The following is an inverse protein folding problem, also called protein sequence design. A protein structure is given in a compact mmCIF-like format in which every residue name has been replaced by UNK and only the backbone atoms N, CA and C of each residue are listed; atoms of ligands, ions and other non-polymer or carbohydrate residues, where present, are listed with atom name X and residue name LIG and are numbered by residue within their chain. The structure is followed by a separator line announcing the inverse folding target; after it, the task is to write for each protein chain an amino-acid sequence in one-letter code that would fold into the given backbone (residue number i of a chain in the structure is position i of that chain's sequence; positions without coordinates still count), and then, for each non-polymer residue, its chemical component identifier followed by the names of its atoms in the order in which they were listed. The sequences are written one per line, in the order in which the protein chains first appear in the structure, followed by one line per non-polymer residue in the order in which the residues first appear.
data_IF_166329310677
#
_entry.id   IF_166329310677
#
_cell.length_a   1.000
_cell.length_b   1.000
_cell.length_c   1.000
_cell.angle_alpha   90.00
_cell.angle_beta   90.00
_cell.angle_gamma   90.00
#
_symmetry.space_group_name_H-M   'P 1'
#
loop_
_entity.id
_entity.type
_entity.pdbx_description
1 polymer ?
#
# COMPACT_ATOMS: atom_id res chain seq x y z
N UNK A 1 -2.57 5.37 -60.05
CA UNK A 1 -2.24 5.54 -58.44
C UNK A 1 -3.27 5.94 -57.96
N UNK A 2 -2.75 4.49 -56.58
CA UNK A 2 -4.02 4.39 -55.75
C UNK A 2 -3.13 5.64 -54.63
N UNK A 3 -3.78 6.31 -53.98
CA UNK A 3 -3.13 6.85 -52.67
C UNK A 3 -3.03 5.81 -51.22
N UNK A 4 -1.98 5.96 -50.96
CA UNK A 4 -1.74 5.38 -49.60
C UNK A 4 -2.23 6.15 -48.45
N UNK A 5 -3.45 5.57 -48.11
CA UNK A 5 -3.88 6.13 -46.54
C UNK A 5 -2.72 6.36 -45.58
N UNK A 6 -1.93 7.04 -44.75
CA UNK A 6 -1.24 6.37 -43.91
C UNK A 6 -1.79 6.64 -42.43
N UNK A 7 -2.14 5.32 -41.92
CA UNK A 7 -2.58 5.39 -40.85
C UNK A 7 -1.73 6.02 -39.48
N UNK A 8 -2.13 6.93 -39.33
CA UNK A 8 -1.50 7.74 -38.02
C UNK A 8 -1.97 7.01 -36.89
N UNK A 9 -0.77 6.13 -36.10
CA UNK A 9 -1.47 5.41 -34.93
C UNK A 9 -0.65 6.65 -33.72
N UNK A 10 -2.26 7.01 -33.23
CA UNK A 10 -2.22 7.53 -32.15
C UNK A 10 -1.35 6.75 -30.53
N UNK A 11 -0.52 7.03 -30.38
CA UNK A 11 0.20 6.05 -28.50
C UNK A 11 -1.07 6.92 -27.81
N UNK A 12 -2.09 6.15 -27.17
CA UNK A 12 -2.37 6.98 -25.78
C UNK A 12 -1.24 6.58 -24.71
N UNK A 13 -0.47 7.62 -24.16
CA UNK A 13 0.22 6.86 -22.91
C UNK A 13 -0.47 7.03 -22.06
N UNK A 14 -0.67 5.48 -21.88
CA UNK A 14 -1.59 4.83 -20.24
C UNK A 14 -0.58 5.40 -19.42
N UNK A 15 -1.31 6.64 -18.65
CA UNK A 15 -1.40 6.59 -17.09
C UNK A 15 -0.94 5.49 -16.39
N UNK A 16 0.08 5.40 -15.73
CA UNK A 16 0.14 3.61 -14.45
C UNK A 16 -0.90 3.92 -13.67
N UNK A 17 -1.45 3.34 -13.25
CA UNK A 17 -2.83 3.39 -12.46
C UNK A 17 -2.10 3.46 -10.45
N UNK A 18 -3.08 3.92 -10.23
CA UNK A 18 -2.63 3.94 -8.53
C UNK A 18 -3.06 2.55 -8.31
N UNK A 19 -2.52 2.05 -7.16
CA UNK A 19 -3.01 1.11 -6.29
C UNK A 19 -3.36 0.87 -5.57
N UNK A 20 -3.87 -0.35 -4.54
CA UNK A 20 -4.57 0.20 -3.21
C UNK A 20 -3.52 -0.78 -2.23
N UNK A 21 -3.18 0.15 -1.54
CA UNK A 21 -1.86 -0.28 -0.21
C UNK A 21 -2.28 -0.22 1.17
N UNK A 22 -3.04 -2.03 1.25
CA UNK A 22 -3.83 -1.78 2.85
C UNK A 22 -2.81 -2.06 4.04
N UNK A 23 -2.84 -1.38 4.97
CA UNK A 23 -2.41 -1.57 6.44
C UNK A 23 -3.64 -2.78 7.10
N UNK A 24 -3.67 -4.13 6.65
CA UNK A 24 -4.78 -4.64 7.36
C UNK A 24 -4.26 -5.58 9.08
N UNK A 25 -3.97 -4.61 9.82
CA UNK A 25 -3.03 -4.82 11.35
C UNK A 25 -4.35 -5.41 12.07
N UNK A 26 -5.27 -6.03 11.72
CA UNK A 26 -6.31 -6.67 12.90
C UNK A 26 -6.49 -7.70 12.33
N UNK A 27 -6.59 -8.49 13.69
CA UNK A 27 -6.65 -10.26 14.31
C UNK A 27 -8.12 -10.99 13.16
N UNK A 28 -7.39 -11.97 11.38
CA UNK A 28 -8.24 -12.50 11.04
C UNK A 28 -9.78 -12.72 11.46
N UNK A 29 -10.00 -13.30 12.62
CA UNK A 29 -10.86 -13.81 13.38
C UNK A 29 -10.53 -15.20 13.83
N UNK A 30 -11.51 -16.62 14.01
CA UNK A 30 -11.33 -17.92 14.07
C UNK A 30 -12.19 -18.70 13.20
N UNK A 31 -12.06 -20.21 13.47
CA UNK A 31 -12.79 -21.23 12.84
C UNK A 31 -14.26 -21.10 13.32
N UNK A 32 -15.01 -20.09 13.81
CA UNK A 32 -16.60 -19.91 14.02
C UNK A 32 -16.94 -18.35 13.63
N UNK A 33 -15.57 -17.22 13.91
CA UNK A 33 -16.07 -15.95 13.29
C UNK A 33 -14.51 -15.98 12.30
N UNK A 34 -15.23 -14.40 11.51
CA UNK A 34 -14.66 -13.99 10.89
C UNK A 34 -14.58 -12.58 10.57
N UNK A 35 -13.23 -11.89 11.37
CA UNK A 35 -13.70 -10.42 11.30
C UNK A 35 -14.18 -9.56 10.30
N UNK A 36 -14.80 -8.42 10.70
CA UNK A 36 -15.67 -8.09 9.18
C UNK A 36 -14.41 -7.48 8.53
N UNK A 37 -13.65 -6.94 9.08
CA UNK A 37 -12.50 -6.05 8.65
C UNK A 37 -11.89 -6.29 7.09
N UNK A 38 -11.64 -7.98 7.72
CA UNK A 38 -10.84 -9.05 6.52
C UNK A 38 -12.14 -9.39 5.61
N UNK A 39 -13.14 -9.97 6.04
CA UNK A 39 -13.92 -9.92 4.88
C UNK A 39 -14.40 -8.92 4.14
N UNK A 40 -14.48 -7.50 4.26
CA UNK A 40 -14.50 -6.22 3.66
C UNK A 40 -13.18 -6.13 2.91
N UNK A 41 -11.88 -6.64 3.26
CA UNK A 41 -11.09 -6.72 2.30
C UNK A 41 -10.86 -7.50 1.01
N UNK A 42 -11.06 -8.94 1.51
CA UNK A 42 -11.82 -10.06 0.64
C UNK A 42 -12.34 -9.39 -0.46
N UNK A 43 -14.12 -8.85 -0.05
CA UNK A 43 -14.84 -8.27 -0.99
C UNK A 43 -14.66 -7.11 -1.82
N UNK A 44 -14.14 -6.24 -1.43
CA UNK A 44 -13.40 -4.98 -2.07
C UNK A 44 -11.89 -5.24 -2.86
N UNK A 45 -11.12 -6.63 -2.84
CA UNK A 45 -10.40 -7.34 -3.51
C UNK A 45 -11.24 -8.24 -5.15
N UNK A 46 -12.38 -8.67 -4.84
CA UNK A 46 -13.27 -9.35 -5.77
C UNK A 46 -14.14 -8.33 -6.64
N UNK A 47 -14.95 -7.07 -6.23
CA UNK A 47 -15.66 -6.05 -6.91
C UNK A 47 -14.34 -5.18 -7.49
N UNK A 48 -13.19 -5.58 -7.57
CA UNK A 48 -12.47 -4.27 -8.80
C UNK A 48 -11.08 -5.49 -8.70
N UNK A 49 -11.46 -6.18 -10.12
CA UNK A 49 -10.81 -7.40 -10.49
C UNK A 49 -9.38 -6.95 -11.31
N UNK A 50 -9.66 -5.24 -11.69
CA UNK A 50 -8.75 -4.85 -12.23
C UNK A 50 -7.50 -4.53 -11.54
N UNK A 51 -8.05 -3.80 -10.46
CA UNK A 51 -6.95 -2.85 -9.81
C UNK A 51 -6.38 -3.99 -9.04
N UNK A 52 -4.65 -3.80 -8.61
CA UNK A 52 -3.91 -4.30 -7.95
C UNK A 52 -3.87 -3.77 -6.06
N UNK A 53 -4.09 -4.90 -5.16
CA UNK A 53 -4.05 -4.89 -3.88
C UNK A 53 -2.91 -5.36 -2.93
N UNK A 54 -2.12 -4.44 -2.65
CA UNK A 54 -1.33 -4.93 -1.77
C UNK A 54 -1.63 -4.53 -0.53
N UNK A 55 -1.92 -6.02 -0.04
CA UNK A 55 -2.34 -5.95 1.73
C UNK A 55 -1.22 -6.31 2.73
N UNK A 56 -1.20 -5.48 3.47
CA UNK A 56 0.24 -5.86 4.60
C UNK A 56 -0.35 -6.62 5.76
N UNK A 57 0.43 -7.62 6.17
CA UNK A 57 0.05 -8.82 7.21
C UNK A 57 1.14 -8.37 8.25
N UNK A 58 0.30 -8.36 9.17
CA UNK A 58 0.89 -7.78 10.44
C UNK A 58 0.49 -8.33 11.62
N UNK A 59 0.80 -9.90 12.32
CA UNK A 59 0.62 -10.73 13.30
C UNK A 59 0.86 -9.70 14.34
N UNK A 60 2.06 -9.52 14.57
CA UNK A 60 2.60 -9.00 16.15
C UNK A 60 3.83 -7.98 15.57
N UNK A 61 3.66 -7.18 15.09
CA UNK A 61 5.02 -6.26 14.77
C UNK A 61 5.98 -7.09 13.83
N UNK A 62 5.83 -8.22 12.87
CA UNK A 62 5.93 -8.62 12.26
C UNK A 62 5.84 -10.24 11.69
N UNK A 63 6.57 -11.11 12.27
CA UNK A 63 6.25 -12.92 12.20
C UNK A 63 7.22 -13.51 13.27
N UNK A 64 8.40 -12.96 14.12
CA UNK A 64 9.21 -13.43 14.59
C UNK A 64 8.10 -13.67 15.93
N UNK A 65 8.42 -14.81 16.91
CA UNK A 65 7.50 -15.22 17.98
C UNK A 65 5.87 -15.51 17.13
N UNK A 66 5.99 -15.75 16.28
CA UNK A 66 4.48 -16.55 15.59
C UNK A 66 4.49 -17.74 15.37
N UNK A 67 6.01 -18.47 15.53
CA UNK A 67 5.92 -19.87 15.21
C UNK A 67 7.04 -20.34 16.32
N UNK A 68 6.65 -19.94 17.44
CA UNK A 68 7.40 -20.75 18.78
C UNK A 68 6.34 -21.69 19.40
N UNK A 69 7.48 -22.87 19.57
CA UNK A 69 6.60 -24.23 19.76
C UNK A 69 6.71 -23.83 20.88
N UNK A 70 6.74 -23.03 21.89
CA UNK A 70 6.65 -23.36 23.29
C UNK A 70 5.33 -23.38 23.95
N UNK A 71 4.65 -22.38 23.21
CA UNK A 71 2.67 -22.05 22.84
C UNK A 71 3.11 -20.83 23.76
N UNK A 72 3.89 -20.14 23.97
CA UNK A 72 4.12 -18.34 24.41
C UNK A 72 4.40 -17.60 23.13
N UNK A 73 3.47 -17.37 22.40
CA UNK A 73 3.59 -16.11 21.26
C UNK A 73 2.81 -15.27 21.61
N UNK A 74 3.85 -14.15 21.41
CA UNK A 74 2.86 -13.33 22.02
C UNK A 74 1.73 -12.55 20.82
N UNK A 75 1.16 -11.62 21.04
CA UNK A 75 0.05 -10.81 20.35
C UNK A 75 -1.02 -11.44 20.06
N UNK A 76 -1.39 -12.09 18.72
CA UNK A 76 -2.55 -12.69 17.94
C UNK A 76 -2.20 -13.99 17.64
N UNK A 77 -0.73 -14.50 17.49
CA UNK A 77 -0.31 -15.97 17.18
C UNK A 77 -0.30 -16.48 18.53
N UNK A 78 -1.07 -16.41 19.28
CA UNK A 78 -0.44 -17.65 20.20
C UNK A 78 -1.85 -18.91 20.02
N UNK A 79 -1.03 -19.91 20.23
CA UNK A 79 -1.60 -20.91 19.88
C UNK A 79 -1.84 -21.77 21.04
N UNK A 80 -2.87 -23.13 21.24
CA UNK A 80 -3.27 -24.20 22.02
C UNK A 80 -1.96 -25.27 21.45
N UNK A 81 -1.81 -26.04 22.06
CA UNK A 81 -0.57 -26.96 21.94
C UNK A 81 -0.77 -27.68 20.30
N UNK A 82 -1.88 -28.07 20.29
CA UNK A 82 -2.59 -29.40 19.54
C UNK A 82 -2.74 -28.20 17.65
N UNK A 83 -2.54 -26.96 17.91
CA UNK A 83 -2.84 -25.96 16.93
C UNK A 83 -1.73 -25.34 16.57
N UNK A 84 -0.31 -25.58 16.88
CA UNK A 84 0.67 -25.40 16.13
C UNK A 84 1.27 -25.33 15.27
N UNK A 85 1.88 -24.44 14.10
CA UNK A 85 2.25 -24.58 12.74
C UNK A 85 3.50 -24.04 12.92
N UNK A 86 4.57 -24.37 12.11
CA UNK A 86 5.44 -24.23 12.03
C UNK A 86 5.93 -22.66 11.67
N UNK A 87 5.20 -22.50 10.21
CA UNK A 87 5.17 -20.86 9.70
C UNK A 87 3.75 -20.81 9.26
N UNK A 88 3.35 -19.17 9.34
CA UNK A 88 1.87 -19.30 9.40
C UNK A 88 0.99 -18.77 10.73
N UNK A 89 2.06 -18.24 11.48
CA UNK A 89 1.60 -17.69 12.55
C UNK A 89 0.36 -19.24 13.68
N UNK A 90 -0.78 -18.99 13.14
CA UNK A 90 -1.80 -20.07 13.48
C UNK A 90 -2.26 -20.62 12.55
N UNK A 91 -3.42 -21.62 12.70
CA UNK A 91 -4.75 -21.35 11.83
C UNK A 91 -6.07 -20.56 11.79
N UNK A 92 -5.93 -19.62 12.53
CA UNK A 92 -7.02 -18.54 12.26
C UNK A 92 -6.24 -17.68 11.02
N UNK A 93 -5.07 -17.44 10.65
CA UNK A 93 -3.98 -16.66 9.90
C UNK A 93 -3.99 -17.35 8.95
N UNK A 94 -3.55 -19.04 8.62
CA UNK A 94 -3.94 -19.34 7.44
C UNK A 94 -4.73 -19.57 6.95
N UNK A 95 -6.14 -19.67 7.75
CA UNK A 95 -7.68 -19.71 6.67
C UNK A 95 -7.85 -18.74 6.12
N UNK A 96 -7.55 -17.26 6.66
CA UNK A 96 -7.66 -16.10 6.50
C UNK A 96 -7.21 -15.42 5.61
N UNK A 97 -5.93 -16.00 5.73
CA UNK A 97 -4.81 -15.48 4.49
C UNK A 97 -5.49 -16.12 3.18
N UNK A 98 -5.54 -17.55 3.32
CA UNK A 98 -6.12 -18.40 1.79
C UNK A 98 -7.08 -17.61 1.00
N UNK A 99 -7.90 -16.50 1.70
CA UNK A 99 -8.68 -15.87 1.21
C UNK A 99 -8.60 -14.58 0.38
N UNK A 100 -7.13 -14.30 0.90
CA UNK A 100 -6.72 -13.55 0.24
C UNK A 100 -5.59 -13.61 -1.00
N UNK A 101 -4.97 -14.58 -0.53
CA UNK A 101 -3.87 -15.29 -1.52
C UNK A 101 -4.63 -16.15 -2.65
N UNK A 102 -5.74 -16.79 -2.96
CA UNK A 102 -6.39 -17.45 -4.02
C UNK A 102 -6.70 -16.02 -4.92
N UNK A 103 -7.00 -15.14 -5.01
CA UNK A 103 -7.33 -13.79 -5.48
C UNK A 103 -5.61 -12.85 -6.53
N UNK A 104 -6.07 -13.61 -7.89
CA UNK A 104 -5.25 -13.14 -8.90
C UNK A 104 -4.45 -11.26 -8.82
N UNK A 105 -5.27 -10.57 -8.45
CA UNK A 105 -5.65 -9.29 -8.07
C UNK A 105 -5.01 -8.30 -6.43
N UNK A 106 -4.55 -9.53 -5.55
CA UNK A 106 -3.79 -9.38 -4.43
C UNK A 106 -2.25 -9.96 -4.07
N UNK A 107 -1.91 -8.93 -3.47
CA UNK A 107 -0.64 -9.35 -3.59
C UNK A 107 0.04 -8.97 -1.59
N UNK A 108 -0.08 -10.22 -0.65
CA UNK A 108 0.41 -10.30 0.82
C UNK A 108 1.64 -9.75 0.82
N UNK A 109 2.05 -8.74 1.29
CA UNK A 109 3.34 -8.31 1.79
C UNK A 109 3.72 -8.13 3.33
N UNK A 110 4.35 -8.89 3.98
CA UNK A 110 4.88 -9.11 5.44
C UNK A 110 5.57 -7.84 5.84
N UNK A 111 5.13 -7.02 7.46
CA UNK A 111 5.44 -6.38 7.90
C UNK A 111 6.70 -6.77 8.36
N UNK A 112 7.93 -5.75 8.50
CA UNK A 112 8.93 -5.56 9.13
C UNK A 112 9.12 -4.30 10.02
N UNK A 113 9.22 -3.83 11.32
CA UNK A 113 9.84 -2.78 11.89
C UNK A 113 10.89 -2.59 12.18
N UNK A 114 11.54 -1.43 11.96
CA UNK A 114 13.22 -1.42 11.89
C UNK A 114 13.73 -0.57 13.12
N UNK A 115 12.90 -0.05 13.69
CA UNK A 115 12.97 0.92 15.21
C UNK A 115 13.47 2.55 15.16
N UNK A 116 13.76 2.55 13.37
CA UNK A 116 14.06 3.75 12.82
C UNK A 116 15.48 3.54 12.83
N UNK A 117 15.97 2.32 12.44
CA UNK A 117 17.46 1.69 12.46
C UNK A 117 18.10 0.96 13.56
N UNK A 118 17.25 1.50 14.85
CA UNK A 118 17.89 1.24 16.41
C UNK A 118 17.55 -0.34 16.55
N UNK A 119 16.82 -1.14 15.90
CA UNK A 119 16.64 -3.02 16.17
C UNK A 119 17.56 -3.14 15.17
N UNK A 120 18.04 -4.46 16.27
CA UNK A 120 19.01 -5.42 15.81
C UNK A 120 19.20 -5.90 14.48
N UNK A 121 20.24 -5.56 14.04
CA UNK A 121 20.10 -6.09 12.09
C UNK A 121 19.44 -7.95 11.92
N UNK A 122 20.38 -8.56 12.74
CA UNK A 122 20.20 -9.83 12.68
C UNK A 122 18.59 -10.32 13.09
N UNK A 123 18.29 -9.60 14.00
CA UNK A 123 16.37 -9.99 14.83
C UNK A 123 15.55 -9.34 13.07
N UNK A 124 15.32 -8.27 12.41
CA UNK A 124 15.43 -7.20 10.89
C UNK A 124 15.18 -8.69 10.13
N UNK A 125 16.39 -9.29 9.88
CA UNK A 125 16.82 -10.74 9.16
C UNK A 125 15.63 -11.68 9.29
N UNK A 126 15.98 -12.49 11.02
CA UNK A 126 14.53 -13.53 11.40
C UNK A 126 13.40 -13.03 10.58
N UNK A 127 12.89 -11.73 10.71
CA UNK A 127 11.41 -11.43 10.69
C UNK A 127 11.62 -11.55 8.73
N UNK A 128 12.45 -11.50 8.17
CA UNK A 128 13.13 -11.23 6.66
C UNK A 128 12.79 -13.05 6.06
N UNK A 129 13.81 -13.88 6.82
CA UNK A 129 13.86 -15.27 6.72
C UNK A 129 12.07 -16.01 7.20
N UNK A 130 11.66 -15.14 7.93
CA UNK A 130 10.24 -15.81 8.53
C UNK A 130 9.25 -15.68 7.47
N UNK A 131 9.22 -14.58 7.51
CA UNK A 131 8.16 -13.98 6.36
C UNK A 131 8.81 -15.18 4.65
N UNK A 132 9.86 -15.48 4.64
CA UNK A 132 10.33 -16.32 2.91
C UNK A 132 9.53 -17.81 3.36
N UNK A 133 9.73 -17.56 4.75
CA UNK A 133 9.15 -19.66 5.05
C UNK A 133 7.94 -19.98 5.14
N UNK A 134 7.05 -18.78 5.16
CA UNK A 134 5.57 -19.08 4.82
C UNK A 134 5.35 -19.28 3.10
N UNK A 135 4.69 -20.40 3.31
CA UNK A 135 4.41 -21.61 1.60
C UNK A 135 3.24 -21.98 1.88
N UNK A 136 3.06 -23.26 2.13
CA UNK A 136 1.88 -23.62 2.15
C UNK A 136 1.01 -24.57 3.93
N UNK A 137 0.56 -24.25 4.20
CA UNK A 137 0.09 -24.26 5.30
C UNK A 137 -1.16 -24.82 5.79
N UNK A 138 -1.59 -26.07 7.22
CA UNK A 138 -2.89 -26.27 7.03
C UNK A 138 -4.02 -25.25 7.62
N UNK A 139 -5.32 -24.96 7.43
CA UNK A 139 -6.37 -24.69 7.49
C UNK A 139 -7.26 -25.03 8.36
N UNK A 140 -8.20 -24.75 8.72
CA UNK A 140 -9.28 -25.12 10.33
C UNK A 140 -10.19 -25.79 9.37
N UNK A 141 -10.30 -26.07 7.65
CA UNK A 141 -10.73 -27.19 6.70
C UNK A 141 -9.74 -28.37 6.67
N UNK A 142 -10.41 -29.51 7.82
CA UNK A 142 -10.18 -30.81 7.81
C UNK A 142 -8.90 -31.36 6.34
N UNK A 143 -7.86 -31.44 6.18
CA UNK A 143 -6.93 -31.92 5.38
C UNK A 143 -6.97 -30.84 4.15
N UNK A 144 -6.66 -29.58 4.48
CA UNK A 144 -6.39 -28.66 3.45
C UNK A 144 -5.37 -27.41 3.85
N UNK A 145 -4.46 -28.07 2.92
CA UNK A 145 -3.35 -26.72 3.39
C UNK A 145 -3.29 -25.48 2.07
N UNK A 146 -3.14 -25.01 2.38
CA UNK A 146 -3.55 -23.81 1.24
C UNK A 146 -2.22 -22.64 1.15
N UNK A 147 -1.71 -22.35 0.40
CA UNK A 147 -0.74 -21.22 -0.49
C UNK A 147 -1.14 -20.03 0.94
N UNK A 148 -0.34 -19.59 1.89
CA UNK A 148 0.01 -18.36 2.88
C UNK A 148 1.07 -17.81 2.12
N UNK A 149 1.81 -17.84 1.43
CA UNK A 149 3.13 -17.23 0.76
C UNK A 149 3.01 -15.59 0.93
N UNK A 150 4.22 -15.28 0.70
CA UNK A 150 4.45 -13.88 1.16
C UNK A 150 4.83 -13.55 -0.32
N UNK A 151 4.37 -12.26 -0.86
CA UNK A 151 5.05 -11.89 -1.57
C UNK A 151 5.56 -10.28 -2.03
N UNK A 152 6.21 -9.75 -0.75
CA UNK A 152 6.86 -8.62 -0.54
C UNK A 152 7.00 -8.15 0.78
N UNK A 153 7.62 -7.21 1.23
CA UNK A 153 8.05 -6.97 2.81
C UNK A 153 7.43 -5.26 2.37
N UNK A 154 7.26 -4.74 3.92
CA UNK A 154 6.69 -3.16 4.32
C UNK A 154 8.02 -3.28 5.04
N UNK A 155 8.56 -2.66 5.01
CA UNK A 155 9.45 -1.56 6.09
C UNK A 155 9.47 -0.73 6.91
N UNK A 156 9.18 -0.88 8.18
CA UNK A 156 8.43 0.08 8.97
C UNK A 156 9.56 0.84 9.58
N UNK A 157 9.04 2.07 10.22
CA UNK A 157 9.90 2.92 10.93
C UNK A 157 11.24 3.16 10.39
N UNK A 158 11.16 3.10 8.99
CA UNK A 158 12.27 4.10 8.35
C UNK A 158 13.04 5.44 8.50
N UNK A 159 14.35 5.53 8.92
CA UNK A 159 14.89 6.92 9.98
C UNK A 159 14.61 7.94 8.67
N UNK A 160 14.06 8.97 8.63
CA UNK A 160 14.18 9.90 7.87
C UNK A 160 15.00 10.95 7.86
N UNK A 161 16.73 10.00 7.92
CA UNK A 161 18.01 10.56 8.11
C UNK A 161 18.86 9.64 7.61
N UNK A 162 19.74 9.91 6.67
CA UNK A 162 20.62 9.25 5.91
C UNK A 162 21.68 8.27 7.29
N UNK A 163 21.58 8.64 8.36
CA UNK A 163 22.18 8.23 9.24
C UNK A 163 22.41 6.37 9.18
N UNK A 164 21.18 5.88 8.95
CA UNK A 164 21.12 4.62 8.81
C UNK A 164 21.08 3.81 7.07
N UNK A 165 21.31 4.97 6.17
CA UNK A 165 21.09 4.74 5.26
C UNK A 165 21.99 2.99 4.57
N UNK A 166 22.93 2.97 5.38
CA UNK A 166 23.62 1.81 4.90
C UNK A 166 23.14 0.48 5.48
N UNK A 167 22.68 0.72 6.30
CA UNK A 167 21.71 -0.39 7.23
C UNK A 167 20.27 -1.14 6.19
N UNK A 168 20.23 -0.15 5.70
CA UNK A 168 18.48 -0.08 4.89
C UNK A 168 18.94 -0.47 4.12
N UNK A 169 20.06 -0.37 3.48
CA UNK A 169 20.64 -0.69 1.88
C UNK A 169 21.32 -2.75 2.26
N UNK A 170 21.86 -2.63 3.25
CA UNK A 170 21.96 -4.30 3.52
C UNK A 170 20.60 -4.81 3.84
N UNK A 171 19.64 -4.15 4.63
CA UNK A 171 18.55 -5.00 5.02
C UNK A 171 17.58 -5.87 3.70
N UNK A 172 17.60 -4.12 2.68
CA UNK A 172 16.61 -4.62 1.79
C UNK A 172 17.55 -5.61 0.83
N UNK A 173 18.50 -5.68 0.74
CA UNK A 173 19.81 -6.43 -0.44
C UNK A 173 19.36 -8.34 0.34
N UNK A 174 19.78 -8.37 1.35
CA UNK A 174 19.77 -9.47 1.95
C UNK A 174 17.69 -10.05 1.90
N UNK A 175 16.81 -8.83 2.14
CA UNK A 175 15.41 -8.86 1.85
C UNK A 175 15.16 -10.26 -0.28
N UNK A 176 15.96 -9.03 -1.07
CA UNK A 176 15.89 -9.69 -2.53
C UNK A 176 16.52 -10.37 -2.36
N UNK A 177 17.69 -10.90 -1.76
CA UNK A 177 18.19 -12.08 -1.73
C UNK A 177 17.54 -13.21 -1.42
N UNK A 178 16.94 -13.45 -0.04
CA UNK A 178 16.20 -14.17 -0.02
C UNK A 178 15.09 -14.50 -0.44
N UNK A 179 14.52 -13.72 -0.92
CA UNK A 179 13.33 -13.91 -1.73
C UNK A 179 13.19 -14.26 -3.21
N UNK A 180 14.91 -14.02 -3.84
CA UNK A 180 15.03 -14.31 -5.33
C UNK A 180 15.03 -15.69 -5.17
N UNK A 181 16.07 -16.20 -3.91
CA UNK A 181 16.04 -17.69 -3.85
C UNK A 181 15.08 -18.72 -3.92
N UNK A 182 13.46 -17.95 -3.53
CA UNK A 182 12.26 -19.10 -3.99
C UNK A 182 12.23 -18.84 -5.40
N UNK A 183 12.94 -18.65 -6.77
CA UNK A 183 12.58 -18.55 -7.64
C UNK A 183 11.12 -18.24 -8.28
N UNK A 184 10.61 -18.64 -8.93
CA UNK A 184 8.95 -18.14 -9.46
C UNK A 184 8.53 -18.26 -7.89
N UNK A 185 8.33 -18.52 -7.11
CA UNK A 185 7.54 -18.79 -6.17
C UNK A 185 7.39 -17.25 -5.26
N UNK A 186 7.99 -16.32 -5.55
CA UNK A 186 8.38 -15.48 -4.81
C UNK A 186 7.27 -14.56 -5.72
N UNK A 187 6.89 -14.75 -6.88
CA UNK A 187 5.74 -13.71 -7.80
C UNK A 187 6.12 -12.50 -7.70
N UNK A 188 5.36 -11.84 -7.54
CA UNK A 188 5.61 -10.18 -7.87
C UNK A 188 6.11 -9.53 -6.93
N UNK A 189 7.23 -10.06 -6.17
CA UNK A 189 7.89 -9.61 -5.41
C UNK A 189 8.45 -8.00 -4.86
N UNK A 190 7.23 -7.49 -3.64
CA UNK A 190 7.92 -5.66 -3.71
C UNK A 190 8.63 -5.63 -2.48
N UNK A 191 9.32 -4.42 -2.35
CA UNK A 191 10.18 -3.98 -1.07
C UNK A 191 9.21 -2.66 -1.00
N UNK A 192 8.37 -1.77 -0.17
CA UNK A 192 8.11 -0.91 0.41
C UNK A 192 9.00 -0.25 1.72
N UNK A 193 9.52 0.54 1.66
CA UNK A 193 10.02 1.72 2.79
C UNK A 193 9.08 2.52 3.24
N UNK A 194 8.82 2.31 4.56
CA UNK A 194 7.89 3.41 5.14
C UNK A 194 8.47 4.30 6.04
N UNK A 195 8.97 5.27 5.33
CA UNK A 195 9.68 6.50 6.43
C UNK A 195 8.88 7.57 6.85
N UNK A 196 7.70 7.42 6.32
CA UNK A 196 6.61 8.28 6.96
C UNK A 196 6.40 9.91 6.57
N UNK A 197 8.15 10.73 5.94
CA UNK A 197 8.72 11.71 5.82
C UNK A 197 10.23 11.86 5.28
N UNK A 198 10.49 12.34 4.99
CA UNK A 198 11.53 12.44 4.25
C UNK A 198 11.90 13.86 3.87
N UNK A 199 13.11 14.68 4.69
CA UNK A 199 13.23 15.85 4.29
C UNK A 199 14.73 16.01 2.79
N UNK A 200 15.47 15.51 3.35
CA UNK A 200 16.90 14.76 2.61
C UNK A 200 16.40 14.47 1.07
N UNK A 201 16.94 15.73 0.20
CA UNK A 201 16.81 14.76 -1.37
C UNK A 201 17.62 13.66 -1.70
N UNK A 202 18.57 13.81 -1.62
CA UNK A 202 19.83 12.69 -1.68
C UNK A 202 19.74 11.32 -0.68
N UNK A 203 19.29 11.29 0.21
CA UNK A 203 18.81 10.16 0.88
C UNK A 203 17.42 9.89 0.61
N UNK A 204 16.28 10.57 0.12
CA UNK A 204 15.10 10.13 -0.36
C UNK A 204 15.28 9.56 -1.17
N UNK A 205 16.19 10.09 -2.57
CA UNK A 205 16.72 9.40 -3.98
C UNK A 205 17.24 7.82 -3.39
N UNK A 206 18.02 7.85 -2.40
CA UNK A 206 18.80 6.66 -2.24
C UNK A 206 17.65 5.36 -1.67
N UNK A 207 16.33 5.73 -0.88
CA UNK A 207 15.68 4.90 -0.91
C UNK A 207 14.71 4.43 -1.72
N UNK A 208 14.62 5.67 -2.95
CA UNK A 208 13.61 4.77 -3.94
C UNK A 208 14.44 4.10 -4.61
N UNK A 209 15.98 4.07 -4.81
CA UNK A 209 17.06 3.18 -5.54
C UNK A 209 16.74 2.09 -5.30
N UNK A 210 16.73 1.64 -3.86
CA UNK A 210 17.00 0.34 -3.15
C UNK A 210 15.05 0.23 -3.14
N UNK A 211 14.36 0.45 -3.32
CA UNK A 211 13.09 -0.23 -2.93
C UNK A 211 12.47 0.28 -4.41
N UNK A 212 11.12 -1.01 -4.07
CA UNK A 212 9.91 -0.84 -5.12
C UNK A 212 8.99 0.32 -5.39
N UNK A 213 9.13 0.69 -3.79
CA UNK A 213 8.03 1.79 -3.54
C UNK A 213 8.47 2.90 -1.97
N UNK A 214 8.02 3.75 -1.82
CA UNK A 214 8.33 4.43 -0.70
C UNK A 214 7.24 5.38 -0.14
N UNK A 215 6.84 4.92 1.27
CA UNK A 215 6.04 6.31 1.99
C UNK A 215 6.72 7.33 1.43
N UNK A 216 6.05 8.29 0.71
CA UNK A 216 6.35 9.80 1.50
C UNK A 216 5.04 10.88 2.18
N UNK A 217 4.10 9.92 2.44
CA UNK A 217 3.52 10.68 3.85
C UNK A 217 2.46 9.65 3.99
N UNK A 218 2.96 9.11 5.72
CA UNK A 218 1.81 8.77 6.42
C UNK A 218 1.25 9.96 7.31
N UNK A 219 0.25 10.31 7.64
CA UNK A 219 -0.56 10.85 8.72
C UNK A 219 -1.87 10.93 8.64
N UNK A 220 -2.57 11.61 9.52
CA UNK A 220 -4.16 11.39 9.70
C UNK A 220 -4.80 13.00 9.20
N UNK A 221 -5.97 12.77 8.98
CA UNK A 221 -6.95 13.67 7.67
C UNK A 221 -7.46 14.41 9.33
N UNK A 222 -7.80 14.00 10.19
CA UNK A 222 -8.47 15.02 11.39
C UNK A 222 -7.63 15.86 11.74
N UNK A 223 -8.23 17.01 11.67
CA UNK A 223 -7.52 18.42 12.41
C UNK A 223 -7.87 18.56 13.94
N UNK A 224 -8.52 17.86 14.34
CA UNK A 224 -8.62 17.86 16.36
C UNK A 224 -8.70 16.43 16.60
N UNK A 225 -7.34 15.50 16.73
CA UNK A 225 -7.93 14.32 17.63
C UNK A 225 -8.10 14.33 18.57
N UNK A 226 -8.04 15.52 19.79
CA UNK A 226 -8.29 15.33 20.58
C UNK A 226 -10.21 15.20 20.79
N UNK A 227 -10.59 16.22 19.69
CA UNK A 227 -12.29 16.29 19.64
C UNK A 227 -12.46 14.91 19.30
N UNK A 228 -11.98 14.30 18.02
CA UNK A 228 -12.23 12.94 17.81
C UNK A 228 -12.60 11.90 18.51
N UNK A 229 -11.10 11.85 19.95
CA UNK A 229 -11.02 11.31 20.76
C UNK A 229 -9.86 9.87 20.00
N UNK A 230 -9.33 10.57 19.44
CA UNK A 230 -8.06 10.07 18.44
C UNK A 230 -6.71 10.19 18.40
N UNK A 231 -6.33 10.96 19.56
CA UNK A 231 -4.93 11.70 20.18
C UNK A 231 -3.86 10.82 19.88
N UNK A 232 -3.90 9.42 20.24
CA UNK A 232 -3.20 8.30 20.56
C UNK A 232 -2.56 7.74 18.66
N UNK A 233 -3.60 8.04 18.39
CA UNK A 233 -3.27 7.50 16.91
C UNK A 233 -3.00 8.80 15.79
N UNK A 234 -2.97 9.56 16.23
CA UNK A 234 -2.95 11.21 15.38
C UNK A 234 -2.41 12.05 16.39
N UNK A 235 -0.83 11.61 17.41
CA UNK A 235 -0.13 12.20 17.85
C UNK A 235 0.27 13.70 17.48
N UNK A 236 0.25 15.15 18.12
CA UNK A 236 0.34 15.97 17.52
C UNK A 236 2.50 16.11 17.99
N UNK A 237 2.79 17.46 16.96
CA UNK A 237 2.48 17.93 15.90
C UNK A 237 2.39 16.90 14.42
N UNK A 238 1.81 16.90 13.97
CA UNK A 238 1.36 16.37 12.89
C UNK A 238 0.28 17.40 12.02
N UNK A 239 0.51 17.45 10.03
CA UNK A 239 -0.25 18.27 9.55
C UNK A 239 -0.89 17.07 8.68
N UNK A 240 -2.34 17.34 8.89
CA UNK A 240 -3.48 16.93 8.40
C UNK A 240 -3.41 16.57 6.77
N UNK A 241 -3.67 15.37 6.47
CA UNK A 241 -3.65 14.87 4.91
C UNK A 241 -4.57 15.99 3.98
N UNK A 242 -3.89 16.91 3.00
CA UNK A 242 -4.63 17.62 2.28
C UNK A 242 -4.07 17.54 0.79
N UNK A 243 -4.36 16.70 -0.03
CA UNK A 243 -3.52 16.36 -1.88
C UNK A 243 -3.40 17.69 -2.12
N UNK A 244 -3.99 18.96 -2.31
CA UNK A 244 -3.85 20.30 -2.57
C UNK A 244 -2.88 20.99 -2.03
N UNK A 245 -2.15 20.86 -0.73
CA UNK A 245 -0.73 21.30 -0.01
C UNK A 245 0.24 20.46 0.18
N UNK A 246 0.03 19.37 -1.25
CA UNK A 246 1.37 18.11 -1.21
C UNK A 246 2.36 19.20 -1.63
N UNK A 247 3.51 19.06 -1.38
CA UNK A 247 4.55 19.63 -1.62
C UNK A 247 5.95 18.73 -1.33
N UNK A 248 6.89 19.24 -2.06
CA UNK A 248 8.15 18.32 -2.40
C UNK A 248 8.89 18.45 -1.04
N UNK A 249 9.14 16.92 -0.77
CA UNK A 249 9.45 16.51 0.42
C UNK A 249 8.75 16.07 1.42
N UNK A 250 7.34 16.80 1.21
CA UNK A 250 6.17 16.14 2.06
C UNK A 250 5.04 16.00 1.30
N UNK A 251 5.24 14.28 1.14
CA UNK A 251 4.20 14.03 0.56
C UNK A 251 4.16 13.79 -1.16
N UNK A 252 5.21 14.77 -1.75
CA UNK A 252 5.54 14.66 -2.82
C UNK A 252 6.94 14.32 -2.77
N UNK A 253 7.33 13.53 -3.74
CA UNK A 253 8.72 13.36 -4.21
C UNK A 253 9.84 14.50 -4.50
N UNK A 254 10.87 14.56 -3.92
CA UNK A 254 12.01 15.84 -4.58
C UNK A 254 11.95 15.94 -6.04
N UNK A 255 12.21 14.46 -6.47
CA UNK A 255 12.36 14.13 -7.76
C UNK A 255 11.02 13.64 -8.56
N UNK A 256 9.97 14.22 -9.36
CA UNK A 256 8.97 14.11 -10.00
C UNK A 256 8.67 12.68 -10.27
N UNK A 257 9.77 12.20 -10.84
CA UNK A 257 10.57 11.29 -12.04
C UNK A 257 9.87 9.70 -10.61
N UNK A 258 9.94 9.92 -9.80
CA UNK A 258 10.03 8.82 -8.38
C UNK A 258 8.23 9.13 -8.10
N UNK A 259 7.21 9.89 -8.55
CA UNK A 259 5.75 9.44 -8.03
C UNK A 259 5.09 8.09 -8.88
N UNK A 260 5.58 7.52 -9.53
CA UNK A 260 4.99 6.36 -9.91
C UNK A 260 5.79 4.93 -8.63
N UNK A 261 6.80 5.26 -8.20
CA UNK A 261 6.97 4.98 -6.63
C UNK A 261 6.76 5.10 -5.33
N UNK A 262 6.02 6.57 -5.25
CA UNK A 262 5.60 7.18 -3.98
C UNK A 262 4.62 6.49 -3.46
N UNK A 263 4.25 6.36 -2.13
CA UNK A 263 2.84 5.90 -1.54
C UNK A 263 2.57 6.85 -0.28
N UNK A 264 1.45 7.35 -0.48
CA UNK A 264 0.66 7.87 0.91
C UNK A 264 -0.61 6.86 1.10
N UNK A 265 -0.40 6.77 2.50
CA UNK A 265 -1.55 6.59 3.60
C UNK A 265 -2.07 7.55 4.23
N UNK A 266 -3.36 7.52 4.53
CA UNK A 266 -3.87 8.26 5.49
C UNK A 266 -4.74 7.39 6.57
N UNK A 267 -4.76 7.89 7.74
CA UNK A 267 -5.83 7.49 8.24
C UNK A 267 -6.95 8.30 9.01
N UNK A 268 -7.82 8.01 10.26
CA UNK A 268 -8.45 8.84 11.11
C UNK A 268 -9.39 9.47 9.88
N UNK A 269 -9.76 9.60 8.89
CA UNK A 269 -10.44 10.00 8.11
C UNK A 269 -11.95 10.62 9.08
N UNK A 270 -11.88 11.30 9.83
CA UNK A 270 -13.39 11.67 10.75
C UNK A 270 -12.64 13.45 11.13
N UNK A 271 -13.75 13.87 11.82
CA UNK A 271 -13.73 15.19 12.24
C UNK A 271 -13.62 16.47 11.92
N UNK A 272 -13.02 17.16 10.45
CA UNK A 272 -13.69 18.13 10.11
C UNK A 272 -14.87 18.11 9.65
N UNK A 273 -15.86 18.97 9.37
CA UNK A 273 -17.45 18.80 9.36
C UNK A 273 -17.68 18.45 7.37
N UNK A 274 -16.92 18.43 6.85
CA UNK A 274 -16.79 17.71 5.46
C UNK A 274 -15.56 16.47 5.12
N UNK A 275 -15.38 15.85 5.79
CA UNK A 275 -15.06 15.09 6.08
C UNK A 275 -16.15 13.49 5.57
N UNK A 276 -16.46 13.53 4.81
CA UNK A 276 -17.50 12.87 3.64
C UNK A 276 -17.20 11.93 2.69
N UNK A 277 -17.85 11.25 2.34
CA UNK A 277 -17.70 10.36 0.57
C UNK A 277 -17.15 11.46 -0.04
N UNK A 278 -17.73 12.82 -0.41
CA UNK A 278 -17.44 13.70 -1.85
C UNK A 278 -16.30 14.00 -1.40
N UNK A 279 -15.87 14.36 0.20
CA UNK A 279 -14.20 15.62 0.05
C UNK A 279 -13.33 13.84 0.08
N UNK A 280 -13.33 12.57 0.07
CA UNK A 280 -13.08 11.21 0.42
C UNK A 280 -12.53 10.96 -1.40
N UNK A 281 -13.38 11.72 -2.09
CA UNK A 281 -13.11 11.33 -3.52
C UNK A 281 -12.80 12.79 -4.33
N UNK A 282 -12.32 13.67 -3.54
CA UNK A 282 -11.30 14.79 -4.35
C UNK A 282 -10.25 14.59 -3.96
N UNK A 283 -10.58 14.00 -2.50
CA UNK A 283 -8.62 13.84 -1.84
C UNK A 283 -8.01 12.53 -3.02
N UNK A 284 -8.84 11.15 -3.37
CA UNK A 284 -8.24 9.95 -4.13
C UNK A 284 -7.95 10.86 -5.66
N UNK A 285 -8.83 11.51 -6.04
CA UNK A 285 -8.81 11.96 -7.18
C UNK A 285 -7.39 12.66 -7.61
N UNK A 286 -7.45 13.79 -6.49
CA UNK A 286 -6.15 14.68 -7.01
C UNK A 286 -4.92 13.16 -6.78
N UNK A 287 -5.02 12.42 -5.69
CA UNK A 287 -3.80 11.62 -5.42
C UNK A 287 -3.63 10.17 -6.95
N UNK A 288 -4.66 10.28 -7.64
CA UNK A 288 -4.50 9.52 -8.92
C UNK A 288 -3.98 10.50 -10.15
N UNK A 289 -4.79 12.07 -9.82
CA UNK A 289 -4.10 12.24 -11.13
C UNK A 289 -2.41 12.94 -10.96
N UNK A 290 -1.68 13.13 -9.59
CA UNK A 290 -0.52 13.29 -9.59
C UNK A 290 0.40 12.09 -10.11
N UNK A 291 -0.62 10.52 -10.21
CA UNK A 291 0.57 9.51 -10.89
C UNK A 291 0.95 8.40 -9.39
N UNK A 292 0.37 8.35 -8.30
CA UNK A 292 1.24 8.14 -7.38
C UNK A 292 1.28 6.45 -7.40
N UNK A 293 2.25 5.80 -7.03
CA UNK A 293 2.36 4.20 -6.81
C UNK A 293 1.01 3.76 -6.41
N UNK A 294 0.87 4.00 -5.32
CA UNK A 294 -0.40 3.23 -4.39
C UNK A 294 -0.85 4.42 -3.08
N UNK A 295 -1.90 3.97 -3.02
CA UNK A 295 -2.93 5.12 -1.58
C UNK A 295 -3.60 4.15 -1.02
N UNK A 296 -3.53 4.35 0.31
CA UNK A 296 -5.12 4.16 1.26
C UNK A 296 -5.57 5.30 1.96
N UNK A 297 -6.98 5.64 2.14
CA UNK A 297 -7.47 5.78 3.32
C UNK A 297 -8.28 5.13 4.09
N UNK A 298 -8.12 5.58 5.47
CA UNK A 298 -9.30 4.97 6.08
C UNK A 298 -10.05 5.90 7.00
N UNK A 299 -11.14 5.76 7.54
CA UNK A 299 -11.32 6.72 8.52
C UNK A 299 -11.40 5.89 10.22
N UNK A 300 -11.02 4.83 9.92
CA UNK A 300 -10.19 4.22 11.68
C UNK A 300 -8.98 4.90 11.73
N UNK A 301 -8.27 4.02 12.63
CA UNK A 301 -6.87 3.33 12.76
C UNK A 301 -6.49 2.21 11.55
N UNK A 302 -5.34 1.67 11.69
CA UNK A 302 -5.18 0.63 10.78
C UNK A 302 -5.50 -0.63 10.89
N UNK A 303 -6.61 -0.70 11.98
CA UNK A 303 -7.08 -1.86 12.86
C UNK A 303 -8.56 -1.83 12.46
N UNK A 304 -8.76 -0.67 11.45
CA UNK A 304 -10.45 -0.70 11.19
C UNK A 304 -10.46 0.17 9.51
N UNK A 305 -11.01 -0.99 8.85
CA UNK A 305 -10.83 -0.97 7.25
C UNK A 305 -12.86 -0.48 7.06
N UNK A 306 -13.63 -0.55 8.01
CA UNK A 306 -15.03 -0.46 7.61
C UNK A 306 -16.06 0.56 7.95
N UNK A 307 -14.95 1.59 8.72
CA UNK A 307 -15.55 2.91 9.13
C UNK A 307 -15.70 3.73 7.85
N UNK A 308 -17.17 4.52 8.08
CA UNK A 308 -17.36 5.47 7.29
C UNK A 308 -16.60 6.76 7.66
N UNK A 309 -16.80 7.87 6.52
CA UNK A 309 -16.54 7.19 5.02
C UNK A 309 -15.97 6.96 4.16
N UNK A 310 -14.35 6.88 4.74
CA UNK A 310 -13.29 5.85 3.72
C UNK A 310 -13.53 4.23 4.63
N UNK A 311 -14.14 3.35 4.27
CA UNK A 311 -13.64 2.16 4.52
C UNK A 311 -13.73 1.50 3.05
N UNK A 312 -12.47 0.25 3.15
CA UNK A 312 -11.93 0.08 2.09
C UNK A 312 -12.62 -0.20 0.86
N UNK A 313 -13.96 -0.59 0.97
CA UNK A 313 -14.87 -0.62 -0.49
C UNK A 313 -15.24 0.82 -0.98
N UNK A 314 -15.33 1.69 -0.70
CA UNK A 314 -15.49 3.06 -0.83
C UNK A 314 -14.65 3.86 -1.16
N UNK A 315 -12.93 2.93 -0.65
CA UNK A 315 -11.99 3.54 -1.64
C UNK A 315 -11.42 2.82 -2.26
N UNK A 316 -11.80 1.92 -2.03
CA UNK A 316 -11.19 0.90 -3.48
C UNK A 316 -11.93 1.19 -4.73
N UNK A 317 -13.62 1.27 -4.35
CA UNK A 317 -14.71 2.20 -5.50
C UNK A 317 -13.65 3.31 -6.06
N UNK A 318 -13.40 4.18 -5.18
CA UNK A 318 -13.19 6.03 -5.90
C UNK A 318 -11.83 5.40 -6.33
N UNK A 319 -11.17 4.79 -5.83
CA UNK A 319 -9.68 4.61 -6.56
C UNK A 319 -9.40 3.76 -8.05
N UNK A 320 -10.42 2.91 -8.07
CA UNK A 320 -10.90 2.41 -9.91
C UNK A 320 -11.77 3.26 -10.41
N UNK A 321 -12.94 4.12 -10.30
CA UNK A 321 -13.42 5.01 -11.05
C UNK A 321 -12.39 6.21 -11.18
N UNK A 322 -11.61 6.61 -10.30
CA UNK A 322 -10.65 7.57 -10.75
C UNK A 322 -9.13 7.41 -11.79
N UNK A 323 -9.08 6.23 -11.73
CA UNK A 323 -8.13 5.65 -13.09
C UNK A 323 -8.50 5.18 -13.81
N UNK A 324 -9.65 5.45 -14.40
CA UNK A 324 -10.52 5.19 -15.70
C UNK A 324 -11.00 6.05 -15.89
N UNK A 325 -11.41 7.24 -15.40
CA UNK A 325 -11.27 8.80 -15.51
C UNK A 325 -10.77 9.34 -16.40
N UNK A 326 -10.77 10.13 -17.46
CA UNK A 326 -10.01 10.74 -18.38
C UNK A 326 -9.51 12.09 -17.45
N UNK A 327 -8.14 12.05 -17.38
CA UNK A 327 -7.30 12.87 -16.44
C UNK A 327 -8.14 14.23 -16.61
N UNK A 328 -8.88 14.72 -15.10
CA UNK A 328 -9.62 15.93 -15.23
C UNK A 328 -8.99 17.04 -14.92
N UNK A 329 -8.21 17.78 -15.92
CA UNK A 329 -7.43 19.25 -15.56
C UNK A 329 -7.66 19.91 -14.27
N UNK A 330 -7.48 19.61 -13.57
CA UNK A 330 -7.12 20.15 -12.01
C UNK A 330 -6.14 21.26 -12.03
N UNK A 331 -6.76 22.52 -11.80
CA UNK A 331 -5.81 24.24 -12.15
C UNK A 331 -4.67 23.89 -11.07
N UNK A 332 -3.57 23.13 -11.80
CA UNK A 332 -2.29 22.94 -11.39
C UNK A 332 -1.68 24.66 -11.68
N UNK A 333 -1.87 25.33 -10.86
CA UNK A 333 -1.21 26.63 -10.56
C UNK A 333 0.29 26.04 -10.75
N UNK A 334 1.07 26.27 -11.81
CA UNK A 334 2.43 25.67 -11.65
C UNK A 334 2.68 24.85 -12.34
N UNK A 335 2.61 24.48 -13.51
CA UNK A 335 3.32 23.69 -14.76
C UNK A 335 2.60 23.34 -15.97
N UNK A 336 3.23 24.10 -16.34
CA UNK A 336 2.45 24.23 -18.00
C UNK A 336 2.84 22.73 -18.82
N UNK A 337 1.82 22.32 -18.64
CA UNK A 337 2.14 20.85 -20.01
C UNK A 337 0.96 21.82 -21.29
N UNK A 338 2.14 22.27 -21.76
CA UNK A 338 1.42 22.09 -23.46
C UNK A 338 0.94 20.83 -24.35
N UNK A 339 -0.53 21.51 -23.96
CA UNK A 339 -1.35 20.09 -24.99
C UNK A 339 -1.30 21.16 -25.90
N UNK A 340 -1.27 20.32 -27.13
CA UNK A 340 -1.04 20.53 -28.47
C UNK A 340 -2.51 19.98 -29.00
N UNK A 341 -3.82 21.37 -28.70
CA UNK A 341 -5.06 20.65 -29.26
C UNK A 341 -5.20 20.81 -30.73
N UNK A 342 -5.17 20.03 -31.59
CA UNK A 342 -5.50 20.33 -33.39
C UNK A 342 -6.97 20.55 -33.14
N UNK A 343 -7.07 21.70 -33.50
CA UNK A 343 -8.65 22.22 -33.89
C UNK A 343 -8.63 22.12 -35.45
N UNK A 344 -9.27 21.07 -35.80
CA UNK A 344 -9.86 21.17 -37.33
C UNK A 344 -10.78 21.90 -37.87
N UNK A 345 -11.00 23.14 -38.32
CA UNK A 345 -12.13 23.88 -38.56
C UNK A 345 -11.78 23.80 -40.48
N UNK A 346 -12.71 23.31 -41.00
CA UNK A 346 -12.96 23.07 -42.32
C UNK A 346 -13.63 24.22 -42.90
N UNK A 347 -12.83 25.33 -43.71
CA UNK A 347 -13.54 26.20 -44.67
C UNK A 347 -13.34 25.47 -45.85
N UNK A 348 -14.44 25.46 -45.78
CA UNK A 348 -14.33 25.35 -47.91
C UNK A 348 -14.83 26.50 -48.98
N UNK A 349 -14.02 27.34 -48.75
CA UNK A 349 -14.59 28.24 -49.90
C UNK A 349 -13.17 28.31 -50.77
N UNK A 350 -13.37 28.62 -52.15
CA UNK A 350 -13.42 29.49 -53.36
C UNK A 350 -13.43 28.49 -54.95
N UNK A 351 -14.13 29.26 -55.34
CA UNK A 351 -14.00 29.08 -57.02
C UNK A 351 -13.17 29.41 -57.51
N UNK A 352 -12.42 29.17 -58.17
CA UNK A 352 -12.67 29.17 -60.18
C UNK A 352 -12.22 28.11 -60.60
#
# INVERSE_FOLDING_TARGET
MRPLVGLAALAAIAMASTDVMVPLYVYPGNNTWTNPNWEAAVDAIKDNPHMHFYVIINPNNGPQNTSDPSGFNEGYCNVENDDYIQHGCNRDWTTHLADITKLSNAQTIGYVYTGYGQRPADEVKADILEWSRWDTAPTWDANKDVDISIHGLWFDEIGSSSVNASLYQDLVTFANETFDAKGSDKGKYTVVLNAGHVVDPDYETQLFNMASAVVTKETCYTTDPEADGVSWDCPMPYTPFEAAKLATGNGLPHNSAFLPQSVVIVHQFRGPTNASVQMLTAQIDAVVDLGFHSTYFTSGSWHTTTSEPATIGNVAKILSEANVAPTSAYPSTGALRTTWACAFLVYSLFNI
#
